data_IF_396504281085
#
_entry.id   IF_396504281085
#
_cell.length_a   1.000
_cell.length_b   1.000
_cell.length_c   1.000
_cell.angle_alpha   90.00
_cell.angle_beta   90.00
_cell.angle_gamma   90.00
#
_symmetry.space_group_name_H-M   'P 1'
#
loop_
_entity.id
_entity.type
_entity.pdbx_description
1 polymer ?
#
# COMPACT_ATOMS: atom_id res chain seq x y z
N UNK A 1 -4.94 -8.49 18.15
CA UNK A 1 -4.72 -8.45 16.89
C UNK A 1 -3.77 -9.31 15.80
N UNK A 2 -4.98 -10.06 14.92
CA UNK A 2 -4.47 -11.44 14.27
C UNK A 2 -3.04 -10.70 13.48
N UNK A 3 -2.19 -11.95 13.50
CA UNK A 3 -0.72 -11.92 12.73
C UNK A 3 -1.11 -11.55 11.18
N UNK A 4 -2.22 -11.67 10.45
CA UNK A 4 -1.71 -11.72 8.68
C UNK A 4 -2.19 -9.86 8.46
N UNK A 5 -2.78 -8.88 9.36
CA UNK A 5 -3.11 -7.46 9.03
C UNK A 5 -2.07 -6.84 9.32
N UNK A 6 -2.10 -6.08 8.15
CA UNK A 6 -1.05 -5.05 7.56
C UNK A 6 -1.79 -3.82 7.83
N UNK A 7 -0.75 -2.48 8.16
CA UNK A 7 -1.37 -1.24 8.04
C UNK A 7 0.22 -0.65 7.70
N UNK A 8 -0.17 -0.60 6.12
CA UNK A 8 0.74 0.76 5.13
C UNK A 8 0.48 2.02 5.22
N UNK A 9 0.84 3.04 5.69
CA UNK A 9 1.04 4.43 5.48
C UNK A 9 2.35 4.84 4.47
N UNK A 10 1.79 6.17 4.22
CA UNK A 10 2.92 7.12 3.60
C UNK A 10 1.90 8.73 3.67
N UNK A 11 2.73 9.61 4.22
CA UNK A 11 2.50 10.59 4.52
C UNK A 11 2.36 11.51 3.47
N UNK A 12 1.04 11.99 2.65
CA UNK A 12 0.92 12.60 1.18
C UNK A 12 1.60 14.24 2.03
N UNK A 13 1.14 14.59 2.63
CA UNK A 13 1.60 16.18 2.77
C UNK A 13 1.97 16.35 4.60
N UNK A 14 3.06 16.29 4.87
CA UNK A 14 3.73 17.10 6.39
C UNK A 14 3.98 18.41 6.55
N UNK A 15 3.59 19.46 5.80
CA UNK A 15 4.08 20.66 5.98
C UNK A 15 5.30 21.02 5.38
N UNK A 16 5.90 22.34 5.26
CA UNK A 16 6.39 22.98 3.71
C UNK A 16 7.62 22.58 4.71
N UNK A 17 8.05 23.27 6.17
CA UNK A 17 9.13 23.26 6.95
C UNK A 17 9.14 23.44 8.21
N UNK A 18 10.62 22.78 8.73
CA UNK A 18 10.61 22.26 10.02
C UNK A 18 9.84 22.79 11.12
N UNK A 19 9.95 23.91 11.00
CA UNK A 19 10.15 25.39 11.95
C UNK A 19 8.72 25.72 11.83
N UNK A 20 7.73 25.38 11.22
CA UNK A 20 6.74 25.98 10.96
C UNK A 20 5.60 25.01 11.11
N UNK A 21 4.76 25.09 11.74
CA UNK A 21 3.23 24.54 12.07
C UNK A 21 2.59 24.38 10.69
N UNK A 22 2.19 23.17 10.33
CA UNK A 22 1.11 22.91 9.06
C UNK A 22 -0.42 23.49 9.73
N UNK A 23 -1.22 23.85 8.04
CA UNK A 23 -2.29 24.25 8.65
C UNK A 23 -2.77 23.35 8.38
N UNK A 24 -2.42 22.12 7.32
CA UNK A 24 -3.03 20.50 6.94
C UNK A 24 -2.00 19.91 7.03
N UNK A 25 -2.41 18.38 7.11
CA UNK A 25 -1.42 17.48 7.10
C UNK A 25 -2.72 16.76 6.62
N UNK A 26 -2.06 15.31 5.62
CA UNK A 26 -2.62 14.34 4.85
C UNK A 26 -1.66 13.04 4.87
N UNK A 27 -2.35 11.92 5.42
CA UNK A 27 -2.17 10.74 5.05
C UNK A 27 -2.79 10.05 4.35
N UNK A 28 -1.81 8.96 3.73
CA UNK A 28 -2.80 7.94 2.81
C UNK A 28 -2.41 6.34 3.60
N UNK A 29 -3.62 5.38 4.19
CA UNK A 29 -3.72 4.18 4.33
C UNK A 29 -3.98 3.16 3.42
N UNK A 30 -3.25 2.24 3.61
CA UNK A 30 -3.63 1.05 3.00
C UNK A 30 -3.42 -0.25 3.75
N UNK A 31 -5.10 -0.57 3.91
CA UNK A 31 -4.80 -1.53 4.99
C UNK A 31 -5.07 -3.36 4.34
N UNK A 32 -4.98 -4.11 4.75
CA UNK A 32 -4.70 -5.34 4.10
C UNK A 32 -4.98 -6.34 5.49
N UNK A 33 -5.83 -7.09 5.10
CA UNK A 33 -6.55 -8.12 6.22
C UNK A 33 -6.56 -9.73 5.63
N UNK A 34 -7.11 -10.45 5.91
CA UNK A 34 -7.02 -11.79 5.35
C UNK A 34 -8.59 -11.56 4.85
N UNK A 35 -9.81 -10.96 5.55
CA UNK A 35 -11.06 -11.08 5.22
C UNK A 35 -11.62 -9.82 5.40
N UNK A 36 -12.39 -9.39 4.54
CA UNK A 36 -12.87 -7.95 4.62
C UNK A 36 -13.57 -7.35 6.44
N UNK A 37 -14.36 -8.34 6.78
CA UNK A 37 -14.68 -8.02 8.49
C UNK A 37 -13.78 -7.36 9.19
N UNK A 38 -12.27 -8.36 9.09
CA UNK A 38 -10.93 -7.71 9.60
C UNK A 38 -10.55 -6.29 8.96
N UNK A 39 -10.98 -5.81 8.16
CA UNK A 39 -10.41 -4.63 7.55
C UNK A 39 -11.37 -3.74 7.62
N UNK A 40 -12.57 -3.98 8.23
CA UNK A 40 -13.61 -3.16 8.64
C UNK A 40 -13.31 -2.75 9.99
N UNK A 41 -12.83 -3.99 11.18
CA UNK A 41 -12.52 -3.51 11.86
C UNK A 41 -11.26 -2.95 12.69
N UNK A 42 -10.43 -2.83 11.31
CA UNK A 42 -9.37 -2.25 11.87
C UNK A 42 -9.34 -0.85 11.23
N UNK A 43 -10.14 -0.77 9.97
CA UNK A 43 -10.76 1.24 9.94
C UNK A 43 -11.75 1.46 10.69
N UNK A 44 -12.68 0.69 11.49
CA UNK A 44 -13.09 1.70 12.82
C UNK A 44 -12.22 2.23 13.74
N UNK A 45 -11.24 1.18 14.15
CA UNK A 45 -10.01 1.36 14.87
C UNK A 45 -8.93 2.72 14.36
N UNK A 46 -8.84 2.36 13.23
CA UNK A 46 -8.03 3.79 13.03
C UNK A 46 -9.06 5.13 12.61
N UNK A 47 -9.95 5.30 12.42
CA UNK A 47 -11.24 6.65 12.16
C UNK A 47 -11.10 6.79 13.92
N UNK A 48 -11.27 5.96 14.74
CA UNK A 48 -11.71 6.04 16.57
C UNK A 48 -10.14 7.03 17.06
N UNK A 49 -8.71 6.23 16.44
CA UNK A 49 -7.39 7.23 16.57
C UNK A 49 -7.13 8.43 15.83
N UNK A 50 -8.02 8.64 14.94
CA UNK A 50 -8.07 9.84 14.23
C UNK A 50 -8.96 10.86 14.39
N UNK A 51 -10.11 10.81 15.09
CA UNK A 51 -10.89 11.37 16.02
C UNK A 51 -10.41 11.76 17.20
N UNK A 52 -9.43 10.72 17.89
CA UNK A 52 -9.29 10.84 19.74
C UNK A 52 -7.83 11.46 18.88
N UNK A 53 -7.26 11.73 17.99
CA UNK A 53 -5.99 12.76 18.04
C UNK A 53 -6.02 14.02 17.38
N UNK A 54 -7.57 14.48 16.23
CA UNK A 54 -8.10 15.29 16.07
C UNK A 54 -9.01 16.15 17.46
N UNK A 55 -9.16 15.66 18.49
CA UNK A 55 -10.11 16.04 19.60
C UNK A 55 -8.49 16.56 20.74
N UNK A 56 -7.59 15.51 20.91
CA UNK A 56 -6.24 16.18 21.27
C UNK A 56 -5.94 17.16 21.14
N UNK A 57 -6.19 17.80 19.83
CA UNK A 57 -5.15 18.78 19.12
C UNK A 57 -5.82 19.80 18.88
N UNK A 58 -7.21 19.79 19.56
CA UNK A 58 -8.16 21.27 18.75
C UNK A 58 -8.66 21.26 17.31
N UNK A 59 -8.52 19.98 16.54
CA UNK A 59 -8.27 20.14 15.40
C UNK A 59 -9.46 19.70 14.79
N UNK A 60 -9.84 19.48 13.56
CA UNK A 60 -11.21 18.61 12.92
C UNK A 60 -10.20 17.69 11.59
N UNK A 61 -10.76 16.69 11.80
CA UNK A 61 -10.13 15.51 10.57
C UNK A 61 -11.83 15.17 9.94
N UNK A 62 -11.05 14.66 8.76
CA UNK A 62 -12.22 13.77 6.99
C UNK A 62 -11.19 12.59 6.64
N UNK A 63 -11.98 11.73 6.61
CA UNK A 63 -11.58 10.52 5.74
C UNK A 63 -12.51 10.51 4.61
N UNK A 64 -11.32 9.78 3.52
CA UNK A 64 -11.77 9.11 2.31
C UNK A 64 -11.45 8.05 1.96
N UNK A 65 -12.41 7.05 1.44
CA UNK A 65 -12.24 5.56 1.18
C UNK A 65 -12.36 5.81 -0.37
N UNK A 66 -10.81 5.78 -0.94
CA UNK A 66 -10.50 5.77 -2.15
C UNK A 66 -10.67 4.46 -3.18
N UNK A 67 -10.67 3.08 -2.17
CA UNK A 67 -10.79 2.12 -3.07
C UNK A 67 -10.68 0.82 -1.79
N UNK A 68 -11.18 -0.44 -2.16
CA UNK A 68 -11.93 -1.05 -1.73
C UNK A 68 -11.96 -2.97 -2.28
N UNK A 69 -11.07 -3.59 -2.00
CA UNK A 69 -10.72 -5.04 -2.75
C UNK A 69 -11.24 -5.82 -1.55
N UNK A 70 -12.29 -6.82 -2.58
CA UNK A 70 -13.10 -8.00 -2.06
C UNK A 70 -12.42 -8.95 -1.98
N UNK A 71 -13.03 -10.45 -1.31
CA UNK A 71 -12.25 -11.65 -1.32
C UNK A 71 -12.29 -12.21 -2.73
N UNK A 72 -11.65 -12.46 -3.12
CA UNK A 72 -11.90 -13.45 -4.53
C UNK A 72 -12.88 -14.24 -5.07
N UNK A 73 -14.17 -14.33 -5.23
CA UNK A 73 -14.83 -15.19 -5.62
C UNK A 73 -14.42 -16.09 -6.81
N UNK A 74 -13.69 -17.07 -7.09
CA UNK A 74 -12.96 -17.69 -7.63
C UNK A 74 -14.02 -18.81 -8.72
N UNK A 75 -14.31 -18.68 -9.84
CA UNK A 75 -14.64 -20.19 -10.72
C UNK A 75 -14.10 -21.30 -10.57
N UNK A 76 -14.77 -22.11 -9.58
CA UNK A 76 -13.35 -23.58 -9.54
C UNK A 76 -13.80 -24.21 -10.93
N UNK A 77 -15.26 -24.55 -11.34
CA UNK A 77 -15.40 -25.29 -12.73
C UNK A 77 -13.93 -24.47 -14.00
N UNK A 78 -13.58 -23.11 -14.24
CA UNK A 78 -12.80 -23.08 -15.45
C UNK A 78 -11.45 -22.90 -14.75
N UNK A 79 -11.30 -22.66 -13.30
CA UNK A 79 -10.01 -23.21 -12.72
C UNK A 79 -9.28 -24.35 -12.93
N UNK A 80 -10.14 -25.52 -12.69
CA UNK A 80 -9.90 -26.73 -12.66
C UNK A 80 -9.75 -27.08 -14.37
N UNK A 81 -10.85 -27.09 -15.23
CA UNK A 81 -10.47 -26.90 -17.05
C UNK A 81 -8.99 -26.41 -17.02
N UNK A 82 -8.80 -24.79 -16.83
CA UNK A 82 -7.35 -24.32 -17.13
C UNK A 82 -6.44 -25.04 -16.52
N UNK A 83 -6.49 -25.79 -15.03
CA UNK A 83 -5.44 -26.58 -14.64
C UNK A 83 -5.13 -27.87 -15.20
N UNK A 84 -6.28 -28.51 -15.75
CA UNK A 84 -6.11 -30.07 -16.45
C UNK A 84 -5.78 -29.51 -18.21
N UNK A 85 -5.84 -28.17 -19.00
CA UNK A 85 -5.03 -28.09 -19.49
C UNK A 85 -3.78 -27.58 -19.76
N UNK A 86 -3.20 -27.08 -18.78
CA UNK A 86 -1.90 -26.77 -18.06
C UNK A 86 -1.10 -27.94 -18.23
N UNK A 87 -1.56 -29.21 -17.94
CA UNK A 87 -0.77 -30.57 -17.30
C UNK A 87 -0.86 -30.80 -19.13
N UNK A 88 -2.00 -31.54 -19.59
CA UNK A 88 -1.93 -31.92 -20.62
C UNK A 88 -1.16 -31.43 -21.88
N UNK A 89 -1.03 -30.13 -21.85
CA UNK A 89 0.04 -29.16 -22.59
C UNK A 89 1.38 -29.24 -22.72
N UNK A 90 1.81 -30.40 -21.00
CA UNK A 90 3.38 -29.93 -20.53
C UNK A 90 3.84 -28.69 -20.29
N UNK A 91 3.19 -27.73 -20.25
CA UNK A 91 3.31 -26.43 -19.66
C UNK A 91 3.78 -25.88 -18.47
N UNK A 92 4.19 -27.49 -17.67
CA UNK A 92 4.41 -27.25 -16.60
C UNK A 92 5.96 -26.60 -16.13
N UNK A 93 6.67 -26.63 -16.84
CA UNK A 93 7.71 -25.97 -17.60
C UNK A 93 8.55 -24.75 -18.08
N UNK A 94 7.44 -23.87 -17.81
CA UNK A 94 6.92 -22.92 -18.10
C UNK A 94 7.03 -22.05 -16.87
N UNK A 95 7.44 -22.33 -15.81
CA UNK A 95 8.20 -21.13 -14.29
C UNK A 95 8.85 -19.73 -15.73
N UNK A 96 7.66 -19.19 -16.33
CA UNK A 96 8.54 -17.76 -16.51
C UNK A 96 9.71 -17.44 -15.62
N UNK A 97 11.00 -18.05 -16.15
CA UNK A 97 12.39 -16.99 -15.44
C UNK A 97 12.43 -15.77 -15.31
N UNK A 98 11.34 -15.43 -14.30
CA UNK A 98 11.64 -13.74 -14.06
C UNK A 98 12.89 -13.69 -13.59
N UNK A 99 13.57 -12.96 -14.41
CA UNK A 99 15.38 -12.40 -14.53
C UNK A 99 14.81 -11.51 -13.15
N UNK A 100 15.55 -11.81 -11.70
CA UNK A 100 15.07 -10.86 -11.23
C UNK A 100 14.79 -9.34 -11.37
N UNK A 101 13.90 -8.47 -11.00
CA UNK A 101 13.89 -7.04 -11.56
C UNK A 101 15.10 -6.37 -11.27
N UNK A 102 16.11 -6.50 -11.09
CA UNK A 102 17.37 -6.30 -10.14
C UNK A 102 18.87 -6.22 -10.79
N UNK A 103 18.28 -6.69 -11.92
CA UNK A 103 19.24 -6.56 -13.63
C UNK A 103 19.50 -5.74 -14.44
N UNK A 104 18.50 -4.89 -14.58
CA UNK A 104 18.14 -3.65 -15.77
C UNK A 104 17.87 -2.37 -15.07
N UNK A 105 18.91 -2.00 -13.73
CA UNK A 105 19.03 -0.31 -13.35
C UNK A 105 20.70 0.06 -13.39
N UNK A 106 21.51 -0.45 -14.50
CA UNK A 106 22.68 -0.57 -14.67
C UNK A 106 22.74 -0.07 -16.13
N UNK A 107 22.40 0.94 -16.37
CA UNK A 107 23.05 1.90 -17.74
C UNK A 107 21.78 3.31 -17.89
N UNK A 108 22.52 3.90 -17.64
CA UNK A 108 21.54 5.62 -17.54
C UNK A 108 21.61 5.96 -16.55
N UNK A 109 22.47 6.06 -15.61
CA UNK A 109 22.76 7.41 -14.73
C UNK A 109 23.11 8.88 -15.50
N UNK A 110 22.26 9.14 -15.65
CA UNK A 110 22.25 10.69 -16.07
C UNK A 110 22.64 11.28 -14.28
N UNK A 111 23.85 11.40 -14.41
CA UNK A 111 23.95 12.69 -13.07
C UNK A 111 23.62 13.56 -13.45
N UNK A 112 22.40 13.91 -12.39
CA UNK A 112 21.84 15.38 -12.33
C UNK A 112 22.80 15.61 -10.62
N UNK A 113 23.06 16.31 -11.05
CA UNK A 113 24.63 17.25 -10.18
C UNK A 113 23.54 17.89 -9.23
N UNK A 114 22.73 17.61 -8.06
CA UNK A 114 22.03 18.93 -7.11
C UNK A 114 23.68 18.77 -6.02
N UNK A 115 24.18 20.10 -6.13
CA UNK A 115 25.14 20.90 -5.52
C UNK A 115 24.41 20.74 -3.88
N UNK A 116 25.74 20.02 -2.83
CA UNK A 116 25.12 20.41 -1.43
C UNK A 116 24.92 21.80 -1.38
N UNK A 117 24.03 22.49 -0.65
CA UNK A 117 23.62 23.67 0.37
C UNK A 117 24.86 23.93 1.43
N UNK A 118 25.45 24.36 1.47
CA UNK A 118 26.21 24.48 2.28
C UNK A 118 25.13 25.03 3.94
N UNK A 119 25.79 24.21 4.92
CA UNK A 119 25.52 24.92 5.96
C UNK A 119 25.94 26.18 6.42
N UNK A 120 24.92 27.40 6.94
CA UNK A 120 25.20 28.02 8.50
C UNK A 120 24.75 27.49 8.91
#
# INVERSE_FOLDING_TARGET
>A
MIDSTRIHYTITNGGIAPNIAPDKASTWYFLRGANRVQVDEVLERVIKIANGAALMTETEVSFEIKAGAYDLNVNNTLNQLMFKQRKTLALSNLRRKTKPLQKLWFKHSIQHHEKPLRKC
#
